data_IF_090304859286
#
_entry.id   IF_090304859286
#
_cell.length_a   1.000
_cell.length_b   1.000
_cell.length_c   1.000
_cell.angle_alpha   90.00
_cell.angle_beta   90.00
_cell.angle_gamma   90.00
#
_symmetry.space_group_name_H-M   'P 1'
#
loop_
_entity.id
_entity.type
_entity.pdbx_description
1 polymer ?
#
# COMPACT_ATOMS: atom_id res chain seq x y z
N UNK A 1 13.11 9.20 -6.47
CA UNK A 1 12.79 7.66 -7.21
C UNK A 1 12.93 6.44 -6.32
N UNK A 2 10.93 6.22 -6.32
CA UNK A 2 10.83 5.03 -5.69
C UNK A 2 11.44 3.56 -6.48
N UNK A 3 11.35 2.61 -5.19
CA UNK A 3 11.83 1.37 -6.21
C UNK A 3 10.40 0.23 -5.26
N UNK A 4 9.87 -0.53 -6.20
CA UNK A 4 9.31 -1.48 -5.87
C UNK A 4 9.51 -2.85 -6.08
N UNK A 5 9.31 -3.74 -5.27
CA UNK A 5 10.25 -5.05 -4.76
C UNK A 5 9.11 -6.14 -4.75
N UNK A 6 9.45 -7.09 -5.70
CA UNK A 6 8.25 -8.65 -4.98
C UNK A 6 9.25 -9.42 -4.83
N UNK A 7 8.85 -10.01 -3.63
CA UNK A 7 9.37 -11.07 -3.05
C UNK A 7 8.71 -12.80 -2.82
N UNK A 8 9.07 -13.38 -3.49
CA UNK A 8 8.15 -14.55 -3.79
C UNK A 8 8.77 -15.91 -3.43
N UNK A 9 8.08 -16.60 -2.63
CA UNK A 9 8.97 -17.67 -2.33
C UNK A 9 8.42 -19.10 -2.89
N UNK A 10 8.63 -20.08 -3.60
CA UNK A 10 7.97 -21.43 -4.02
C UNK A 10 8.39 -22.35 -3.52
N UNK A 11 7.27 -23.18 -3.24
CA UNK A 11 7.13 -24.61 -2.73
C UNK A 11 8.67 -25.43 -2.93
N UNK A 12 9.54 -26.49 -2.07
CA UNK A 12 10.10 -27.02 -2.68
C UNK A 12 9.78 -27.69 -3.81
N UNK A 13 11.15 -28.14 -4.62
CA UNK A 13 11.18 -28.90 -6.35
C UNK A 13 10.37 -28.11 -6.86
N UNK A 14 9.71 -26.77 -7.03
CA UNK A 14 8.69 -26.09 -8.05
C UNK A 14 9.92 -25.29 -9.03
N UNK A 15 9.86 -25.22 -10.43
CA UNK A 15 10.33 -24.55 -11.40
C UNK A 15 10.18 -23.38 -10.42
N UNK A 16 11.17 -22.26 -11.13
CA UNK A 16 10.87 -21.05 -10.62
C UNK A 16 10.56 -20.30 -12.37
N UNK A 17 10.79 -21.12 -13.29
CA UNK A 17 10.13 -19.78 -14.70
C UNK A 17 8.69 -19.99 -14.49
N UNK A 18 8.35 -21.45 -13.65
CA UNK A 18 6.62 -21.36 -13.56
C UNK A 18 6.09 -20.20 -12.67
N UNK A 19 6.66 -19.99 -11.30
CA UNK A 19 6.65 -18.92 -10.74
C UNK A 19 6.85 -17.45 -11.56
N UNK A 20 8.00 -17.68 -11.95
CA UNK A 20 7.75 -16.02 -12.85
C UNK A 20 6.76 -15.80 -13.85
N UNK A 21 6.27 -17.19 -14.32
CA UNK A 21 5.13 -16.96 -15.27
C UNK A 21 4.08 -16.57 -14.71
N UNK A 22 3.77 -17.04 -13.75
CA UNK A 22 2.13 -17.00 -12.78
C UNK A 22 2.37 -15.71 -12.22
N UNK A 23 3.45 -14.71 -11.83
CA UNK A 23 3.60 -13.52 -11.52
C UNK A 23 3.16 -12.66 -12.49
N UNK A 24 3.60 -12.84 -13.55
CA UNK A 24 3.09 -12.00 -14.93
C UNK A 24 1.76 -12.06 -15.14
N UNK A 25 1.76 -12.93 -15.13
CA UNK A 25 0.16 -13.57 -15.68
C UNK A 25 -1.00 -12.31 -14.49
N UNK A 26 -0.46 -12.22 -13.03
CA UNK A 26 -1.39 -12.01 -12.21
C UNK A 26 -1.60 -10.57 -12.58
N UNK A 27 -0.06 -9.80 -12.72
CA UNK A 27 -0.15 -8.79 -13.50
C UNK A 27 -0.75 -8.18 -14.82
N UNK A 28 -0.84 -9.11 -15.71
CA UNK A 28 -1.76 -9.29 -17.24
C UNK A 28 -3.16 -9.09 -16.93
N UNK A 29 -3.55 -10.34 -15.44
CA UNK A 29 -4.70 -10.00 -15.40
C UNK A 29 -5.65 -9.11 -14.46
N UNK A 30 -4.67 -8.47 -13.60
CA UNK A 30 -5.20 -7.03 -13.16
C UNK A 30 -4.80 -5.92 -14.01
N UNK A 31 -4.25 -5.67 -15.15
CA UNK A 31 -4.28 -5.19 -16.22
C UNK A 31 -5.82 -5.09 -17.18
N UNK A 32 -6.22 -6.22 -17.62
CA UNK A 32 -7.49 -6.65 -17.68
C UNK A 32 -8.84 -7.02 -17.08
N UNK A 33 -8.84 -6.92 -16.11
CA UNK A 33 -10.05 -7.47 -14.96
C UNK A 33 -9.95 -6.21 -14.05
N UNK A 34 -9.07 -5.29 -14.03
CA UNK A 34 -8.88 -4.44 -12.75
C UNK A 34 -9.14 -5.17 -11.23
N UNK A 35 -9.29 -4.16 -10.42
CA UNK A 35 -9.83 -4.51 -9.28
C UNK A 35 -11.21 -4.32 -8.42
N UNK A 36 -11.64 -4.17 -7.62
CA UNK A 36 -13.24 -4.52 -7.42
C UNK A 36 -13.64 -3.17 -6.46
N UNK A 37 -14.64 -2.36 -5.98
CA UNK A 37 -14.79 -1.41 -4.97
C UNK A 37 -14.53 -1.82 -3.61
N UNK A 38 -14.58 -3.21 -3.55
CA UNK A 38 -14.80 -3.72 -2.28
C UNK A 38 -12.83 -4.72 -2.08
N UNK A 39 -12.47 -4.11 -3.01
CA UNK A 39 -10.81 -4.66 -2.73
C UNK A 39 -10.35 -3.35 -1.86
N UNK A 40 -10.64 -2.45 -2.51
CA UNK A 40 -9.99 -0.78 -2.32
C UNK A 40 -10.37 -0.80 -0.63
N UNK A 41 -11.85 -0.72 -0.55
CA UNK A 41 -12.39 -0.58 0.58
C UNK A 41 -11.54 -1.15 1.46
N UNK A 42 -11.43 -2.82 1.22
CA UNK A 42 -10.51 -3.92 2.37
C UNK A 42 -9.52 -3.40 2.86
N UNK A 43 -8.61 -3.03 1.32
CA UNK A 43 -7.52 -2.32 1.86
C UNK A 43 -6.96 -0.54 2.87
N UNK A 44 -8.02 0.04 2.16
CA UNK A 44 -7.98 1.09 2.87
C UNK A 44 -8.89 0.75 4.62
N UNK A 45 -9.20 -0.08 4.93
CA UNK A 45 -9.79 -0.15 6.41
C UNK A 45 -8.78 -0.71 6.87
N UNK A 46 -7.66 -2.05 6.76
CA UNK A 46 -6.17 -2.61 6.71
C UNK A 46 -4.98 -1.53 7.46
N UNK A 47 -5.51 -0.21 6.19
CA UNK A 47 -4.65 0.88 6.71
C UNK A 47 -5.00 1.46 7.78
N UNK A 48 -6.15 1.85 7.73
CA UNK A 48 -6.59 2.70 8.90
C UNK A 48 -6.77 1.96 9.94
N UNK A 49 -6.49 0.47 10.45
CA UNK A 49 -6.85 -0.11 11.48
C UNK A 49 -5.24 0.29 11.67
N UNK A 50 -4.06 -0.29 11.14
CA UNK A 50 -2.83 -0.22 11.28
C UNK A 50 -2.45 1.44 11.64
N UNK A 51 -2.51 2.07 10.99
CA UNK A 51 -2.86 3.79 11.72
C UNK A 51 -2.93 4.19 13.24
N UNK A 52 -4.62 3.65 13.50
CA UNK A 52 -4.81 3.79 14.93
C UNK A 52 -3.89 2.97 16.00
N UNK A 53 -3.57 1.55 15.22
CA UNK A 53 -2.90 0.49 16.49
C UNK A 53 -1.30 1.34 16.11
N UNK A 54 -0.90 1.84 15.31
CA UNK A 54 0.49 2.77 15.55
C UNK A 54 0.55 3.90 16.69
N UNK A 55 -0.46 4.23 16.84
CA UNK A 55 -1.02 5.13 17.86
C UNK A 55 -1.45 4.60 18.97
N UNK A 56 -1.46 3.76 19.67
CA UNK A 56 -1.91 3.13 20.95
C UNK A 56 -1.00 3.02 21.87
N UNK A 57 0.02 3.12 21.85
CA UNK A 57 0.89 3.68 22.86
C UNK A 57 1.27 4.97 22.80
N UNK A 58 2.26 5.61 23.90
CA UNK A 58 2.72 6.41 24.14
C UNK A 58 4.05 6.90 22.80
N UNK A 59 4.91 5.97 22.83
CA UNK A 59 5.87 5.54 22.13
C UNK A 59 5.62 5.91 20.33
N UNK A 60 4.61 5.13 20.21
CA UNK A 60 4.43 4.96 18.88
C UNK A 60 3.99 6.45 18.43
N UNK A 61 2.55 6.82 19.11
CA UNK A 61 2.49 8.34 19.27
C UNK A 61 2.96 9.66 18.57
N UNK A 62 4.30 9.40 19.63
CA UNK A 62 5.45 10.33 19.42
C UNK A 62 6.36 10.31 18.36
N UNK A 63 6.51 9.14 18.04
CA UNK A 63 7.15 8.50 16.71
C UNK A 63 6.99 9.12 15.38
N UNK A 64 5.87 9.14 15.69
CA UNK A 64 4.86 9.03 14.55
C UNK A 64 4.56 10.76 14.52
N UNK A 65 4.11 11.60 15.24
CA UNK A 65 4.35 13.15 15.13
C UNK A 65 5.78 14.08 15.19
N UNK A 66 6.89 13.12 15.61
CA UNK A 66 8.32 13.16 15.44
C UNK A 66 8.58 12.98 13.67
N UNK A 67 7.97 11.68 12.91
CA UNK A 67 8.45 11.76 11.69
C UNK A 67 7.45 12.86 10.78
N UNK A 68 6.24 13.08 11.06
CA UNK A 68 5.87 14.18 10.57
C UNK A 68 6.32 15.65 10.61
N UNK A 69 6.97 15.54 11.52
CA UNK A 69 7.58 16.98 11.84
C UNK A 69 8.87 17.19 11.50
N UNK A 70 9.35 15.96 10.93
CA UNK A 70 11.06 15.71 10.30
C UNK A 70 10.68 15.99 8.61
N UNK A 71 9.81 15.02 7.83
CA UNK A 71 9.40 15.10 6.90
C UNK A 71 8.74 16.25 6.07
N UNK A 72 7.47 16.65 7.00
CA UNK A 72 6.37 17.40 6.46
C UNK A 72 6.32 18.80 7.39
N UNK A 73 7.35 19.22 8.10
CA UNK A 73 7.29 19.91 8.62
C UNK A 73 5.82 20.59 10.07
N UNK A 74 5.52 19.54 10.11
CA UNK A 74 3.87 19.82 10.46
C UNK A 74 3.39 18.27 11.37
N UNK A 75 3.71 17.78 12.57
CA UNK A 75 3.23 16.94 13.10
C UNK A 75 1.94 16.36 13.18
N UNK A 76 1.47 17.62 12.94
CA UNK A 76 -0.62 17.33 12.64
C UNK A 76 -0.86 17.10 11.17
N UNK A 77 0.03 17.04 10.15
CA UNK A 77 -0.03 16.24 9.04
C UNK A 77 -0.95 14.78 9.17
N UNK A 78 -0.27 14.43 10.18
CA UNK A 78 -0.62 12.94 10.12
C UNK A 78 -2.14 12.64 10.15
N UNK A 79 -2.96 13.94 10.31
CA UNK A 79 -4.46 13.70 9.83
C UNK A 79 -4.51 14.30 8.89
N UNK A 80 -3.89 14.80 7.87
CA UNK A 80 -4.04 14.98 6.61
C UNK A 80 -4.08 14.17 5.65
N UNK A 81 -2.54 13.30 6.23
CA UNK A 81 -1.92 11.87 5.38
C UNK A 81 -3.45 10.80 5.21
N UNK A 82 -3.36 10.26 6.76
CA UNK A 82 -4.83 9.52 6.33
C UNK A 82 -5.90 9.55 5.73
N UNK A 83 -6.92 11.38 6.00
CA UNK A 83 -7.81 11.31 5.27
C UNK A 83 -7.40 11.69 3.55
N UNK A 84 -6.02 12.09 3.48
CA UNK A 84 -5.79 11.70 1.64
C UNK A 84 -6.19 10.19 1.49
N UNK A 85 -5.32 9.38 2.36
CA UNK A 85 -5.42 7.87 1.66
C UNK A 85 -6.42 7.49 2.21
N UNK A 86 -7.23 7.62 2.39
CA UNK A 86 -8.68 7.39 2.54
C UNK A 86 -9.38 7.49 1.50
N UNK A 87 -9.26 8.70 0.90
CA UNK A 87 -9.82 9.47 -0.22
C UNK A 87 -9.19 8.67 -1.47
N UNK A 88 -8.50 8.25 -1.60
CA UNK A 88 -8.11 7.54 -2.94
C UNK A 88 -9.33 6.90 -3.79
N UNK A 89 -9.30 6.90 -4.84
CA UNK A 89 -10.15 6.94 -5.49
C UNK A 89 -9.58 5.13 -6.50
N UNK A 90 -10.34 4.49 -7.14
CA UNK A 90 -10.31 3.46 -7.85
C UNK A 90 -9.10 4.53 -9.07
N UNK A 91 -9.71 5.29 -9.71
CA UNK A 91 -8.82 6.23 -11.23
C UNK A 91 -7.63 6.82 -10.32
N UNK A 92 -7.44 6.73 -9.31
CA UNK A 92 -6.15 7.42 -8.42
C UNK A 92 -4.92 6.33 -8.37
N UNK A 93 -5.70 5.29 -8.40
CA UNK A 93 -4.80 3.53 -8.23
C UNK A 93 -4.41 3.47 -9.63
N UNK A 94 -5.18 3.81 -10.77
CA UNK A 94 -5.00 2.85 -11.67
C UNK A 94 -3.66 3.71 -12.55
N UNK A 95 -4.21 5.77 -12.27
CA UNK A 95 -3.43 6.32 -13.16
C UNK A 95 -2.08 6.87 -12.60
N UNK A 96 -2.29 5.80 -11.31
CA UNK A 96 -0.48 5.68 -10.45
C UNK A 96 0.19 4.38 -11.45
N UNK A 97 -0.68 3.69 -11.18
CA UNK A 97 -0.21 1.92 -12.17
C UNK A 97 0.52 2.30 -13.48
N UNK A 98 -0.78 3.02 -14.19
CA UNK A 98 -0.14 3.17 -15.74
C UNK A 98 0.77 4.11 -15.91
N UNK A 99 1.35 5.13 -15.05
CA UNK A 99 2.42 5.98 -15.14
C UNK A 99 3.47 5.73 -14.65
N UNK A 100 3.92 4.33 -13.89
CA UNK A 100 5.29 4.21 -13.14
C UNK A 100 5.26 2.49 -13.53
#
# INVERSE_FOLDING_TARGET
AGEISFITRAYPNTNLNDVAGAVNEAFLRFEEEGFTQSDLDRIKAGIETNFYNGLSSVLGKAFQLAQYNIFADDPGYINKDIQKTLAVTKEDVMRVYEKY
#
